data_IF_245572269356
#
_entry.id   IF_245572269356
#
_cell.length_a   1.000
_cell.length_b   1.000
_cell.length_c   1.000
_cell.angle_alpha   90.00
_cell.angle_beta   90.00
_cell.angle_gamma   90.00
#
_symmetry.space_group_name_H-M   'P 1'
#
loop_
_entity.id
_entity.type
_entity.pdbx_description
1 polymer ?
#
# COMPACT_ATOMS: atom_id res chain seq x y z
N UNK A 1 -1.37 20.15 14.50
CA UNK A 1 -0.95 20.49 13.53
C UNK A 1 0.15 19.82 13.29
N UNK A 2 0.55 18.90 12.43
CA UNK A 2 1.73 18.62 12.13
C UNK A 2 2.90 19.27 11.00
N UNK A 3 3.86 19.97 10.66
CA UNK A 3 4.72 20.48 10.11
C UNK A 3 5.35 19.49 9.39
N UNK A 4 5.40 18.43 8.33
CA UNK A 4 6.12 17.40 8.16
C UNK A 4 6.14 16.22 8.90
N UNK A 5 5.97 14.76 8.74
CA UNK A 5 5.90 13.93 9.00
C UNK A 5 7.06 13.03 8.05
N UNK A 6 8.10 12.40 9.38
CA UNK A 6 9.45 11.64 9.10
C UNK A 6 8.96 9.81 8.88
N UNK A 7 7.64 9.36 9.21
CA UNK A 7 7.14 8.12 9.15
C UNK A 7 7.78 7.19 8.22
N UNK A 8 7.42 8.20 7.18
CA UNK A 8 7.83 7.68 5.27
C UNK A 8 9.14 6.64 5.69
N UNK A 9 10.18 7.27 6.15
CA UNK A 9 11.77 7.02 6.22
C UNK A 9 11.65 5.52 6.67
N UNK A 10 11.27 5.15 8.19
CA UNK A 10 11.07 3.93 8.13
C UNK A 10 10.16 2.91 7.77
N UNK A 11 9.78 3.04 6.88
CA UNK A 11 9.08 2.62 5.74
C UNK A 11 9.44 2.03 4.40
N UNK A 12 9.70 2.99 3.92
CA UNK A 12 10.59 3.48 2.60
C UNK A 12 11.90 3.10 2.74
N UNK A 13 12.75 3.94 3.26
CA UNK A 13 14.12 4.06 3.33
C UNK A 13 14.81 2.46 3.96
N UNK A 14 14.57 2.87 5.40
CA UNK A 14 15.17 1.17 6.52
C UNK A 14 14.44 0.33 5.91
N UNK A 15 13.29 -0.13 5.94
CA UNK A 15 12.45 -1.05 5.35
C UNK A 15 12.56 -1.34 3.59
N UNK A 16 12.79 -0.53 3.15
CA UNK A 16 12.76 -0.67 1.80
C UNK A 16 11.64 -0.59 0.91
N UNK A 17 10.21 0.01 1.78
CA UNK A 17 9.45 -0.79 0.94
C UNK A 17 8.64 0.29 -0.29
N UNK A 18 8.83 -0.13 -1.70
CA UNK A 18 8.84 0.47 -2.88
C UNK A 18 7.20 0.41 -3.46
N UNK A 19 5.94 1.06 -3.04
CA UNK A 19 5.07 1.12 -3.61
C UNK A 19 4.84 1.13 -5.15
N UNK A 20 4.29 0.05 -5.41
CA UNK A 20 4.12 -0.44 -6.84
C UNK A 20 2.68 -0.50 -7.20
N UNK A 21 2.23 -0.37 -8.76
CA UNK A 21 1.16 -0.44 -9.57
C UNK A 21 0.68 -1.65 -9.47
N UNK A 22 1.62 -2.80 -10.05
CA UNK A 22 1.20 -4.11 -9.94
C UNK A 22 1.40 -4.77 -8.87
N UNK A 23 1.06 -6.44 -8.87
CA UNK A 23 1.28 -7.54 -7.60
C UNK A 23 2.60 -7.56 -7.33
N UNK A 24 3.54 -6.49 -7.96
CA UNK A 24 4.55 -7.51 -7.49
C UNK A 24 5.18 -6.56 -5.96
N UNK A 25 5.77 -7.09 -5.21
CA UNK A 25 6.75 -6.32 -4.17
C UNK A 25 8.22 -5.84 -4.12
N UNK A 26 8.68 -4.47 -4.37
CA UNK A 26 9.61 -4.39 -4.32
C UNK A 26 10.46 -4.03 -2.81
N UNK A 27 11.46 -3.82 -2.36
CA UNK A 27 11.80 -3.73 -1.24
C UNK A 27 13.52 -3.25 -1.52
N UNK A 28 13.54 -2.01 -1.50
CA UNK A 28 15.02 -1.41 -1.40
C UNK A 28 15.72 -0.07 -0.61
N UNK A 29 16.17 -1.36 0.72
CA UNK A 29 16.27 -0.89 1.87
C UNK A 29 17.66 -0.25 2.11
N UNK A 30 17.72 1.20 2.96
CA UNK A 30 18.88 1.81 2.94
C UNK A 30 19.58 1.18 4.08
N UNK A 31 20.24 0.34 4.42
CA UNK A 31 21.59 -0.17 5.72
C UNK A 31 21.94 0.98 6.20
N UNK A 32 21.43 0.55 7.66
CA UNK A 32 21.28 1.88 8.64
C UNK A 32 22.82 1.11 9.66
N UNK A 33 23.98 1.82 9.51
CA UNK A 33 25.10 1.21 10.08
C UNK A 33 25.09 0.64 11.58
N UNK A 34 24.95 -0.40 11.79
CA UNK A 34 24.88 -0.87 13.24
C UNK A 34 23.74 -1.19 13.65
N UNK A 35 22.68 -1.23 13.21
CA UNK A 35 21.42 -1.87 13.43
C UNK A 35 21.38 -3.45 12.41
N UNK A 36 21.41 -4.16 13.73
CA UNK A 36 21.55 -5.62 13.44
C UNK A 36 19.59 -6.26 13.16
N UNK A 37 18.61 -5.41 13.44
CA UNK A 37 17.43 -5.52 13.27
C UNK A 37 16.42 -4.48 13.25
N UNK A 38 15.31 -4.65 12.86
CA UNK A 38 14.24 -3.97 12.65
C UNK A 38 13.12 -4.30 12.24
N UNK A 39 11.68 -3.78 12.51
CA UNK A 39 10.58 -4.51 12.08
C UNK A 39 9.86 -3.55 11.13
N UNK A 40 9.08 -3.61 10.44
CA UNK A 40 7.87 -2.54 9.90
C UNK A 40 6.64 -3.86 9.71
N UNK A 41 5.61 -3.60 11.01
CA UNK A 41 4.76 -4.38 10.90
C UNK A 41 3.27 -3.81 10.89
N UNK A 42 2.40 -4.85 9.81
CA UNK A 42 0.90 -4.93 9.60
C UNK A 42 0.72 -3.33 8.53
N UNK A 43 2.01 -3.51 7.65
CA UNK A 43 1.31 -2.63 6.67
C UNK A 43 0.35 -3.38 5.68
N UNK A 44 -0.99 -2.46 5.61
CA UNK A 44 -1.84 -2.81 4.59
C UNK A 44 -1.80 -2.41 3.34
N UNK A 45 -1.56 -3.16 2.86
CA UNK A 45 -0.52 -2.90 0.99
C UNK A 45 -1.78 -3.77 0.45
N UNK A 46 -1.78 -3.13 -0.88
CA UNK A 46 -2.97 -4.12 -1.62
C UNK A 46 -4.08 -5.11 -1.33
N UNK A 47 -4.55 -4.71 -0.15
CA UNK A 47 -5.75 -5.27 0.74
C UNK A 47 -4.72 -6.54 1.68
N UNK A 48 -3.77 -6.37 1.39
CA UNK A 48 -2.99 -7.60 2.21
C UNK A 48 -1.90 -6.97 3.32
N UNK A 49 -1.77 -8.13 4.79
CA UNK A 49 -1.05 -7.66 5.48
C UNK A 49 0.38 -7.58 5.11
N UNK A 50 1.57 -6.96 5.18
CA UNK A 50 2.62 -6.76 4.90
C UNK A 50 3.68 -7.08 6.30
N UNK A 51 4.51 -7.57 6.48
CA UNK A 51 5.68 -6.88 7.29
C UNK A 51 7.15 -7.58 7.28
N UNK A 52 7.85 -6.68 6.99
CA UNK A 52 9.49 -6.56 6.54
C UNK A 52 10.06 -6.82 8.09
N UNK A 53 11.03 -7.56 7.64
CA UNK A 53 11.78 -8.36 8.86
C UNK A 53 13.00 -8.01 8.72
N UNK A 54 14.14 -7.62 9.49
CA UNK A 54 15.49 -7.75 9.39
C UNK A 54 16.35 -7.82 10.62
N UNK A 55 16.40 -9.03 10.70
CA UNK A 55 17.19 -9.87 12.26
C UNK A 55 18.49 -10.66 11.86
N UNK A 56 19.57 -9.84 11.73
CA UNK A 56 21.05 -9.93 11.22
C UNK A 56 21.83 -10.69 12.45
N UNK A 57 21.46 -10.25 13.75
CA UNK A 57 21.96 -11.00 14.76
C UNK A 57 20.99 -12.36 15.43
N UNK A 58 19.85 -12.34 14.96
CA UNK A 58 19.25 -13.81 15.22
C UNK A 58 18.09 -13.73 16.83
N UNK A 59 18.67 -12.64 17.26
CA UNK A 59 17.77 -12.61 18.32
C UNK A 59 16.20 -12.44 18.84
N UNK A 60 15.87 -12.71 17.68
CA UNK A 60 14.59 -12.70 17.82
C UNK A 60 13.82 -13.93 17.19
N UNK A 61 12.71 -14.47 17.41
CA UNK A 61 12.13 -15.62 16.70
C UNK A 61 11.70 -15.18 15.38
N UNK A 62 12.20 -14.86 14.58
CA UNK A 62 12.16 -14.74 13.48
C UNK A 62 13.11 -15.52 12.52
N UNK A 63 13.11 -15.43 10.97
CA UNK A 63 14.51 -16.21 10.30
C UNK A 63 15.49 -14.94 10.32
N UNK A 64 17.23 -15.53 10.66
CA UNK A 64 17.92 -15.01 10.31
C UNK A 64 18.14 -14.34 8.89
N UNK A 65 17.98 -12.97 8.87
CA UNK A 65 18.32 -12.22 7.92
C UNK A 65 16.79 -11.34 7.15
N UNK A 66 16.86 -10.62 5.83
CA UNK A 66 15.94 -10.35 5.95
C UNK A 66 14.71 -10.78 5.27
N UNK A 67 13.65 -11.11 5.89
CA UNK A 67 12.49 -11.62 5.72
C UNK A 67 11.11 -10.62 5.58
N UNK A 68 10.51 -11.61 4.08
CA UNK A 68 9.43 -10.69 3.58
C UNK A 68 8.33 -11.60 4.29
N UNK A 69 6.88 -11.18 4.51
CA UNK A 69 6.06 -11.94 4.84
C UNK A 69 4.59 -11.29 4.15
N UNK A 70 3.42 -11.95 4.29
CA UNK A 70 2.29 -11.55 2.77
C UNK A 70 1.38 -12.80 3.95
N UNK A 71 0.26 -11.92 4.84
CA UNK A 71 -0.73 -12.59 5.86
C UNK A 71 -0.43 -13.04 6.48
N UNK A 72 1.25 -13.10 7.38
CA UNK A 72 1.67 -13.59 8.15
C UNK A 72 2.50 -14.65 8.14
N UNK A 73 2.80 -15.21 6.73
CA UNK A 73 3.41 -16.11 5.97
C UNK A 73 4.82 -15.81 5.53
N UNK A 74 5.82 -16.26 6.25
CA UNK A 74 7.44 -16.03 5.30
C UNK A 74 7.10 -16.17 3.60
N UNK A 75 7.79 -15.77 3.07
CA UNK A 75 7.01 -15.40 1.92
C UNK A 75 8.99 -15.73 0.83
N UNK A 76 10.00 -15.09 1.73
CA UNK A 76 11.29 -15.60 1.21
C UNK A 76 12.03 -14.66 2.60
N UNK A 77 13.56 -15.11 2.64
CA UNK A 77 14.40 -14.52 3.26
C UNK A 77 15.49 -14.44 2.70
N UNK A 78 16.37 -13.32 2.73
CA UNK A 78 17.50 -12.67 1.83
C UNK A 78 18.61 -13.06 3.01
N UNK A 79 19.95 -13.57 2.85
CA UNK A 79 20.79 -13.47 4.11
C UNK A 79 21.51 -11.88 4.29
N UNK A 80 20.86 -10.56 3.44
CA UNK A 80 21.31 -9.42 3.01
C UNK A 80 20.10 -8.46 3.40
N UNK A 81 20.00 -7.35 3.63
CA UNK A 81 19.69 -6.28 3.32
C UNK A 81 20.26 -6.15 1.72
N UNK A 82 19.02 -6.15 0.77
CA UNK A 82 19.61 -5.78 -1.09
C UNK A 82 18.30 -5.01 -1.51
N UNK A 83 18.48 -4.74 -2.64
CA UNK A 83 17.28 -4.18 -3.33
C UNK A 83 16.42 -5.52 -4.46
N UNK A 84 15.66 -5.94 -3.83
CA UNK A 84 14.62 -7.54 -4.11
C UNK A 84 13.02 -7.37 -4.72
N UNK A 85 12.99 -7.73 -6.03
CA UNK A 85 11.79 -7.93 -6.27
C UNK A 85 11.04 -9.16 -6.61
N UNK A 86 10.01 -8.96 -5.42
CA UNK A 86 9.34 -10.37 -5.95
C UNK A 86 8.19 -10.73 -5.96
N UNK A 87 8.08 -11.84 -6.65
CA UNK A 87 6.37 -12.00 -7.92
C UNK A 87 5.08 -13.15 -6.99
N UNK A 88 4.68 -12.46 -6.25
CA UNK A 88 3.80 -13.35 -5.52
C UNK A 88 3.30 -14.65 -6.38
N UNK A 89 3.03 -14.41 -7.78
CA UNK A 89 2.34 -15.52 -8.66
C UNK A 89 3.14 -16.36 -8.67
N UNK A 90 4.57 -15.73 -9.07
CA UNK A 90 5.52 -17.17 -9.69
C UNK A 90 6.64 -17.73 -8.14
N UNK A 91 6.32 -17.28 -7.01
CA UNK A 91 7.09 -17.34 -5.94
C UNK A 91 9.04 -16.69 -6.17
N UNK A 92 8.92 -16.44 -7.30
CA UNK A 92 10.57 -15.95 -7.87
C UNK A 92 11.25 -14.47 -7.01
N UNK A 93 12.26 -14.19 -6.66
CA UNK A 93 12.68 -13.36 -6.15
C UNK A 93 13.99 -12.62 -7.18
N UNK A 94 13.98 -11.76 -7.69
CA UNK A 94 15.06 -11.00 -8.10
C UNK A 94 15.96 -10.48 -7.47
N UNK A 95 17.22 -10.49 -7.43
CA UNK A 95 18.04 -9.60 -7.18
C UNK A 95 18.53 -8.36 -7.98
N UNK A 96 17.98 -7.25 -7.59
CA UNK A 96 18.23 -6.27 -8.06
C UNK A 96 19.23 -5.08 -8.97
N UNK A 97 20.66 -5.61 -6.94
CA UNK A 97 21.63 -4.96 -7.15
C UNK A 97 22.95 -5.66 -7.37
N UNK A 98 23.98 -5.41 -6.96
CA UNK A 98 25.39 -6.54 -7.05
C UNK A 98 25.29 -6.66 -5.90
N UNK A 99 24.68 -6.88 -4.85
CA UNK A 99 24.52 -7.23 -3.62
C UNK A 99 25.32 -9.03 -3.67
N UNK A 100 25.02 -9.65 -4.04
CA UNK A 100 25.00 -10.81 -4.66
C UNK A 100 24.14 -11.54 -3.26
N UNK A 101 23.12 -11.32 -3.21
CA UNK A 101 22.25 -11.75 -1.89
C UNK A 101 21.81 -13.28 -2.32
N UNK A 102 21.72 -14.09 -1.19
CA UNK A 102 21.02 -15.50 -1.67
C UNK A 102 19.79 -15.55 -0.62
N UNK A 103 18.91 -15.65 -2.09
CA UNK A 103 17.44 -15.99 -1.14
C UNK A 103 16.92 -17.36 -1.29
N UNK A 104 16.14 -17.57 0.13
CA UNK A 104 15.87 -18.78 0.54
C UNK A 104 14.42 -18.40 0.78
N UNK A 105 13.75 -19.93 0.89
CA UNK A 105 12.39 -20.08 1.17
C UNK A 105 11.20 -19.58 0.79
N UNK A 106 12.12 -19.13 -0.84
CA UNK A 106 10.93 -18.65 -1.65
C UNK A 106 9.79 -19.05 -1.77
N UNK A 107 8.35 -18.66 -1.92
CA UNK A 107 7.19 -19.65 -2.13
C UNK A 107 6.19 -18.72 -2.94
N UNK A 108 5.48 -18.94 -3.55
CA UNK A 108 4.14 -18.14 -3.70
C UNK A 108 3.78 -17.47 -2.82
N UNK A 109 2.60 -16.39 -3.07
CA UNK A 109 1.67 -15.47 -2.18
C UNK A 109 0.57 -14.98 -2.54
N UNK A 110 -0.61 -14.87 -2.04
CA UNK A 110 -1.80 -13.91 -2.77
C UNK A 110 -1.04 -12.21 -2.85
N UNK A 111 -1.34 -11.74 -4.02
CA UNK A 111 -0.70 -9.94 -4.01
C UNK A 111 -1.97 -9.48 -5.06
N UNK A 112 -3.01 -8.76 -4.91
CA UNK A 112 -3.60 -8.36 -6.24
C UNK A 112 -2.74 -6.80 -7.03
N UNK A 113 -2.50 -6.29 -7.99
CA UNK A 113 -2.82 -5.38 -8.54
C UNK A 113 -3.46 -4.15 -7.77
N UNK A 114 -3.22 -3.08 -7.41
CA UNK A 114 -3.72 -1.64 -7.18
C UNK A 114 -5.01 -1.57 -7.66
N UNK A 115 -4.82 -1.54 -8.62
CA UNK A 115 -6.01 -1.46 -9.18
C UNK A 115 -7.42 -2.25 -9.20
N UNK A 116 -6.94 -3.58 -8.46
CA UNK A 116 -7.99 -4.97 -8.43
C UNK A 116 -8.55 -4.63 -7.06
N UNK A 117 -7.80 -3.47 -6.14
CA UNK A 117 -7.94 -3.84 -4.50
C UNK A 117 -9.89 -3.01 -4.88
N UNK A 118 -10.84 -4.38 -3.87
CA UNK A 118 -11.92 -3.34 -3.59
C UNK A 118 -12.18 -2.91 -2.53
N UNK A 119 -12.95 -2.20 -2.19
CA UNK A 119 -14.10 -2.24 -0.90
C UNK A 119 -15.27 -2.04 -0.97
N UNK A 120 -15.10 -2.99 0.94
CA UNK A 120 -16.37 -3.32 1.36
C UNK A 120 -17.61 -2.08 1.16
N UNK A 121 -18.99 -2.00 0.90
CA UNK A 121 -19.78 -1.16 0.69
C UNK A 121 -19.95 -0.16 1.95
N UNK A 122 -19.54 -0.70 3.22
CA UNK A 122 -19.97 -0.11 4.51
C UNK A 122 -18.28 0.37 4.81
N UNK A 123 -17.45 0.34 3.89
CA UNK A 123 -15.85 1.17 4.11
C UNK A 123 -16.15 2.76 4.65
N UNK A 124 -15.43 3.12 5.13
CA UNK A 124 -15.28 4.67 5.19
C UNK A 124 -14.96 5.11 3.53
N UNK A 125 -13.83 4.65 3.02
CA UNK A 125 -13.21 4.76 1.61
C UNK A 125 -14.26 5.15 0.64
N UNK A 126 -15.35 3.54 0.84
CA UNK A 126 -16.58 4.19 -0.17
C UNK A 126 -17.56 5.21 0.44
N UNK A 127 -17.68 5.54 1.25
CA UNK A 127 -18.76 6.41 2.16
C UNK A 127 -17.73 7.64 1.34
N UNK A 128 -16.59 8.03 1.39
CA UNK A 128 -15.83 9.76 1.00
C UNK A 128 -16.20 9.50 -0.02
N UNK A 129 -15.70 8.64 -0.96
CA UNK A 129 -16.07 8.56 -2.70
C UNK A 129 -17.58 9.14 -3.42
N UNK A 130 -18.70 7.98 -2.30
CA UNK A 130 -19.84 8.36 -2.43
C UNK A 130 -20.17 9.65 -2.44
N UNK A 131 -19.92 10.05 -1.03
CA UNK A 131 -20.09 11.35 -0.95
C UNK A 131 -19.75 12.24 -1.80
N UNK A 132 -18.29 12.26 -2.73
CA UNK A 132 -17.64 13.21 -3.48
C UNK A 132 -18.40 12.43 -5.21
N UNK A 133 -19.06 11.94 -4.73
CA UNK A 133 -20.03 11.97 -6.29
C UNK A 133 -18.91 10.92 -7.05
N UNK A 134 -18.03 10.21 -6.88
CA UNK A 134 -16.86 9.17 -7.74
C UNK A 134 -16.95 8.01 -6.54
N UNK A 135 -17.48 6.53 -7.60
CA UNK A 135 -18.48 5.57 -6.96
C UNK A 135 -16.78 4.43 -7.85
N UNK A 136 -16.49 4.43 -6.39
CA UNK A 136 -15.48 3.05 -6.67
C UNK A 136 -15.29 1.99 -6.41
N UNK A 137 -16.55 0.92 -5.85
CA UNK A 137 -16.99 -0.18 -5.89
C UNK A 137 -17.80 -0.52 -6.71
N UNK A 138 -17.89 -1.93 -6.96
CA UNK A 138 -19.25 -2.66 -7.64
C UNK A 138 -20.92 -2.29 -6.94
N UNK A 139 -20.38 -2.07 -5.89
CA UNK A 139 -22.40 -1.58 -4.96
C UNK A 139 -21.84 -0.62 -5.00
N UNK A 140 -21.32 0.65 -5.45
CA UNK A 140 -21.10 2.30 -5.66
C UNK A 140 -21.58 2.48 -6.94
N UNK A 141 -21.16 2.11 -7.68
CA UNK A 141 -21.63 2.27 -9.17
C UNK A 141 -23.28 1.74 -9.06
N UNK A 142 -23.73 1.28 -8.38
CA UNK A 142 -24.96 1.75 -8.18
C UNK A 142 -25.60 2.38 -6.70
N UNK A 143 -24.74 2.97 -6.20
CA UNK A 143 -25.54 3.88 -4.90
C UNK A 143 -25.96 5.45 -5.90
N UNK A 144 -26.92 5.85 -5.41
CA UNK A 144 -27.46 7.00 -6.34
C UNK A 144 -26.51 8.49 -5.95
N UNK A 145 -25.85 9.07 -6.70
CA UNK A 145 -25.50 10.31 -6.99
C UNK A 145 -26.16 11.19 -5.64
N UNK A 146 -26.06 11.05 -3.95
CA UNK A 146 -26.10 11.88 -3.04
C UNK A 146 -26.26 13.82 -3.39
N UNK A 147 -25.18 13.86 -3.84
CA UNK A 147 -25.17 15.29 -4.76
C UNK A 147 -26.10 15.33 -5.88
N UNK A 148 -26.54 14.47 -6.35
CA UNK A 148 -27.31 14.86 -7.93
C UNK A 148 -28.49 15.25 -7.25
N UNK A 149 -29.14 16.26 -7.46
CA UNK A 149 -30.66 17.37 -7.40
C UNK A 149 -30.66 17.10 -5.94
N UNK A 150 -29.59 17.09 -4.80
CA UNK A 150 -29.72 17.98 -3.50
C UNK A 150 -29.95 19.51 -3.61
N UNK A 151 -30.48 19.92 -3.06
CA UNK A 151 -31.24 21.49 -2.16
C UNK A 151 -29.58 21.98 -2.12
N UNK A 152 -29.43 22.77 -2.82
CA UNK A 152 -27.77 23.74 -2.67
C UNK A 152 -28.57 25.47 -2.30
N UNK A 153 -27.72 25.36 -1.13
CA UNK A 153 -28.09 27.61 -0.79
C UNK A 153 -26.43 27.79 -1.00
N UNK A 154 -26.30 28.70 -1.39
CA UNK A 154 -25.19 29.61 -1.83
C UNK A 154 -25.24 31.05 -0.79
N UNK A 155 -24.48 31.38 -0.44
CA UNK A 155 -24.01 33.04 -0.06
C UNK A 155 -23.69 34.25 -1.04
N UNK A 156 -23.27 33.12 -1.85
CA UNK A 156 -23.11 34.43 -3.05
C UNK A 156 -23.00 33.60 -4.28
N UNK A 157 -23.27 34.42 -5.62
CA UNK A 157 -23.30 33.37 -7.38
C UNK A 157 -22.70 34.58 -7.95
N UNK A 158 -22.02 33.75 -8.92
CA UNK A 158 -21.39 34.68 -10.09
C UNK A 158 -22.61 34.43 -11.17
N UNK A 159 -22.88 35.13 -12.50
CA UNK A 159 -23.10 35.26 -13.27
C UNK A 159 -22.55 34.03 -14.20
N UNK A 160 -23.50 33.25 -14.80
CA UNK A 160 -23.16 32.10 -15.39
C UNK A 160 -22.73 30.79 -14.64
N UNK A 161 -22.53 30.91 -12.99
CA UNK A 161 -22.07 29.68 -12.29
C UNK A 161 -23.56 30.05 -11.15
N UNK A 162 -24.32 29.42 -11.24
CA UNK A 162 -25.44 29.30 -10.13
C UNK A 162 -25.19 28.28 -9.50
N UNK A 163 -25.14 27.85 -8.09
CA UNK A 163 -25.28 27.18 -7.18
C UNK A 163 -25.28 25.51 -7.07
N UNK A 164 -26.73 25.51 -8.65
CA UNK A 164 -27.56 24.53 -8.77
C UNK A 164 -26.26 23.79 -9.94
N UNK A 165 -25.51 24.36 -10.57
CA UNK A 165 -24.31 23.61 -11.05
C UNK A 165 -23.29 22.62 -10.34
N UNK A 166 -23.47 22.88 -8.94
CA UNK A 166 -22.30 22.21 -8.46
C UNK A 166 -23.09 20.72 -7.68
N UNK A 167 -24.43 20.06 -8.44
CA UNK A 167 -24.93 19.38 -7.94
C UNK A 167 -26.12 18.44 -9.14
N UNK A 168 -25.88 19.13 -10.50
CA UNK A 168 -26.12 19.01 -11.80
C UNK A 168 -25.82 17.65 -12.39
N UNK A 169 -24.22 17.18 -12.19
CA UNK A 169 -23.45 16.07 -12.26
C UNK A 169 -22.61 16.11 -14.12
N UNK A 170 -23.25 17.19 -14.08
CA UNK A 170 -22.46 17.58 -16.24
C UNK A 170 -21.02 18.73 -15.56
N UNK A 171 -19.86 17.91 -16.23
CA UNK A 171 -18.83 18.05 -16.41
C UNK A 171 -18.95 17.96 -17.88
#
# INVERSE_FOLDING_TARGET
TQLGTTNWTIVEDVAGMVPREDNKIELNPIEIPGWNHFTVNNLSYHGQDLSIVWNNDGTYNAPKGYTLYVDGNAVFTSDKLAHLIYDPASGTVEVADDSGAVITGATTATMPNANEVTYASNSRVTQIFAQSGQNVDEASKSQTNVAKGADVEATYETKGYPATNVVDGKN
#
